data_IF_452295460392
#
_entry.id   IF_452295460392
#
_cell.length_a   1.000
_cell.length_b   1.000
_cell.length_c   1.000
_cell.angle_alpha   90.00
_cell.angle_beta   90.00
_cell.angle_gamma   90.00
#
_symmetry.space_group_name_H-M   'P 1'
#
loop_
_entity.id
_entity.type
_entity.pdbx_description
1 polymer ?
#
# COMPACT_ATOMS: atom_id res chain seq x y z
N UNK A 1 10.83 11.97 24.35
CA UNK A 1 11.51 12.32 23.73
C UNK A 1 13.03 11.74 23.72
N UNK A 2 12.62 10.87 22.37
CA UNK A 2 14.16 10.23 22.20
C UNK A 2 15.31 10.81 22.11
N UNK A 3 16.28 11.20 22.81
CA UNK A 3 17.78 12.49 22.77
C UNK A 3 19.22 11.00 22.04
N UNK A 4 19.42 11.68 21.00
CA UNK A 4 20.67 11.05 20.10
C UNK A 4 21.62 11.70 20.61
N UNK A 5 22.93 11.40 21.02
CA UNK A 5 24.27 12.15 21.19
C UNK A 5 25.47 11.62 19.68
N UNK A 6 24.80 10.35 18.78
CA UNK A 6 25.33 9.99 17.97
C UNK A 6 24.35 10.33 16.34
N UNK A 7 24.93 10.75 15.19
CA UNK A 7 24.14 10.65 14.04
C UNK A 7 23.57 9.54 13.95
N UNK A 8 22.27 9.50 13.66
CA UNK A 8 21.09 8.65 13.54
C UNK A 8 21.48 7.98 12.10
N UNK A 9 21.45 6.51 12.00
CA UNK A 9 21.45 6.10 10.35
C UNK A 9 19.70 5.78 10.35
N UNK A 10 20.23 5.39 8.62
CA UNK A 10 18.35 5.44 8.30
C UNK A 10 17.49 4.46 9.21
N UNK A 11 18.02 3.11 9.61
CA UNK A 11 17.66 1.96 10.05
C UNK A 11 17.27 2.36 11.67
N UNK A 12 17.95 3.48 12.74
CA UNK A 12 17.42 3.67 13.60
C UNK A 12 16.32 4.79 13.84
N UNK A 13 16.45 5.57 12.54
CA UNK A 13 15.38 6.95 12.34
C UNK A 13 13.82 5.79 11.87
N UNK A 14 14.11 4.54 11.33
CA UNK A 14 12.57 3.69 10.87
C UNK A 14 12.18 3.16 11.90
N UNK A 15 13.22 2.28 13.11
CA UNK A 15 13.01 1.49 14.50
C UNK A 15 11.94 3.03 15.03
N UNK A 16 12.32 4.33 14.85
CA UNK A 16 11.73 5.48 15.99
C UNK A 16 10.74 5.71 15.44
N UNK A 17 10.16 5.72 14.07
CA UNK A 17 9.48 6.08 13.44
C UNK A 17 8.15 4.97 13.96
N UNK A 18 8.89 3.78 13.63
CA UNK A 18 8.03 2.44 13.87
C UNK A 18 7.40 2.44 15.76
N UNK A 19 8.05 3.32 16.69
CA UNK A 19 7.62 2.97 18.05
C UNK A 19 6.47 4.06 18.50
N UNK A 20 6.80 5.26 16.95
CA UNK A 20 6.65 7.08 17.43
C UNK A 20 5.38 7.05 17.04
N UNK A 21 5.28 6.81 16.04
CA UNK A 21 4.30 7.19 15.03
C UNK A 21 3.18 6.12 14.90
N UNK A 22 1.57 6.76 14.56
CA UNK A 22 0.56 5.80 14.57
C UNK A 22 1.29 4.90 13.21
N UNK A 23 0.55 3.38 13.54
CA UNK A 23 0.62 2.12 12.49
C UNK A 23 0.95 2.66 11.33
N UNK A 24 0.30 3.04 10.29
CA UNK A 24 0.16 3.75 9.05
C UNK A 24 1.25 4.30 8.66
N UNK A 25 1.69 5.28 9.36
CA UNK A 25 2.72 6.61 8.89
C UNK A 25 4.70 5.40 9.40
N UNK A 26 4.20 4.73 10.19
CA UNK A 26 5.43 4.01 10.93
C UNK A 26 5.69 3.56 9.50
N UNK A 27 4.70 2.33 9.11
CA UNK A 27 4.54 1.58 7.96
C UNK A 27 4.72 2.18 6.22
N UNK A 28 4.43 3.03 6.12
CA UNK A 28 4.55 3.77 5.24
C UNK A 28 6.76 4.43 5.19
N UNK A 29 6.89 4.84 6.24
CA UNK A 29 8.26 4.93 6.52
C UNK A 29 9.26 4.02 6.05
N UNK A 30 8.50 2.90 7.27
CA UNK A 30 10.02 1.77 6.45
C UNK A 30 9.62 1.09 5.79
N UNK A 31 8.81 0.72 4.66
CA UNK A 31 8.47 0.52 3.35
C UNK A 31 9.11 1.54 2.43
N UNK A 32 9.09 2.36 2.67
CA UNK A 32 9.39 3.22 1.73
C UNK A 32 10.95 3.56 1.90
N UNK A 33 11.68 3.36 2.89
CA UNK A 33 13.31 2.69 3.39
C UNK A 33 13.57 1.62 2.80
N UNK A 34 12.64 0.80 3.01
CA UNK A 34 13.25 -0.95 1.98
C UNK A 34 13.54 -0.57 0.98
N UNK A 35 12.24 -0.23 0.34
CA UNK A 35 12.06 -0.14 -1.37
C UNK A 35 13.29 0.95 -2.00
N UNK A 36 14.02 2.04 -0.90
CA UNK A 36 14.93 2.65 -1.79
C UNK A 36 16.28 1.81 -1.51
N UNK A 37 16.48 0.90 -0.72
CA UNK A 37 17.45 0.22 -0.34
C UNK A 37 18.54 0.81 1.04
N UNK A 38 17.88 2.09 1.53
CA UNK A 38 18.22 2.54 2.46
C UNK A 38 18.32 1.61 3.68
N UNK A 39 17.67 0.81 3.78
CA UNK A 39 17.21 0.00 4.71
C UNK A 39 17.55 -1.53 4.22
N UNK A 40 17.99 -2.83 4.96
CA UNK A 40 17.61 -4.02 4.61
C UNK A 40 16.51 -4.61 5.65
N UNK A 41 15.36 -5.57 5.11
CA UNK A 41 14.67 -5.95 6.13
C UNK A 41 14.70 -6.96 6.97
N UNK A 42 16.17 -7.96 6.77
CA UNK A 42 16.41 -8.49 7.62
C UNK A 42 16.95 -7.73 8.75
N UNK A 43 18.04 -6.90 8.31
CA UNK A 43 18.33 -6.06 9.51
C UNK A 43 16.83 -5.67 10.83
N UNK A 44 15.98 -5.09 9.53
CA UNK A 44 15.24 -4.02 10.50
C UNK A 44 14.13 -5.46 11.44
N UNK A 45 13.82 -6.38 10.52
CA UNK A 45 13.26 -7.72 11.68
C UNK A 45 14.31 -7.85 13.38
N UNK A 46 15.20 -7.50 12.83
CA UNK A 46 16.74 -8.33 14.08
C UNK A 46 15.77 -6.53 15.53
N UNK A 47 15.41 -5.62 14.80
CA UNK A 47 15.70 -4.75 15.72
C UNK A 47 14.47 -4.33 16.90
N UNK A 48 13.41 -5.87 16.67
CA UNK A 48 12.31 -5.78 17.58
C UNK A 48 12.26 -7.02 18.07
N UNK A 49 13.00 -7.94 18.29
CA UNK A 49 13.45 -8.85 19.52
C UNK A 49 12.67 -9.60 19.97
N UNK A 50 11.83 -8.27 20.96
CA UNK A 50 11.24 -8.47 21.92
C UNK A 50 9.83 -9.03 22.17
N UNK A 51 8.88 -9.90 22.94
CA UNK A 51 7.62 -10.55 22.86
C UNK A 51 6.82 -9.13 23.15
N UNK A 52 7.15 -8.48 23.98
CA UNK A 52 5.94 -7.25 23.67
C UNK A 52 6.00 -6.08 22.82
N UNK A 53 6.63 -6.37 21.67
CA UNK A 53 6.83 -5.72 20.55
C UNK A 53 5.83 -6.38 19.14
N UNK A 54 5.54 -7.19 19.75
CA UNK A 54 4.20 -7.77 19.16
C UNK A 54 3.35 -7.33 17.92
N UNK A 55 3.16 -6.14 18.12
CA UNK A 55 2.27 -5.04 17.14
C UNK A 55 3.54 -4.25 16.08
N UNK A 56 4.40 -3.99 16.74
CA UNK A 56 5.32 -3.25 15.99
C UNK A 56 6.08 -4.74 14.87
N UNK A 57 6.34 -6.07 15.40
CA UNK A 57 6.56 -7.23 14.69
C UNK A 57 6.08 -7.33 12.89
N UNK A 58 4.42 -7.29 13.95
CA UNK A 58 3.30 -7.50 12.72
C UNK A 58 3.78 -6.47 11.71
N UNK A 59 3.58 -5.55 11.82
CA UNK A 59 3.84 -3.94 11.03
C UNK A 59 5.36 -4.31 10.31
N UNK A 60 6.22 -4.87 10.50
CA UNK A 60 7.40 -5.03 10.21
C UNK A 60 7.56 -6.51 9.28
N UNK A 61 6.53 -7.36 10.02
CA UNK A 61 6.22 -8.55 8.83
C UNK A 61 5.19 -8.12 8.10
N UNK A 62 4.28 -7.48 7.67
CA UNK A 62 3.73 -6.44 6.56
C UNK A 62 4.37 -5.47 5.87
N UNK A 63 5.45 -5.33 6.00
CA UNK A 63 6.62 -4.37 4.77
C UNK A 63 6.41 -5.08 3.07
N UNK A 64 6.10 -4.70 2.33
CA UNK A 64 6.15 -5.00 0.67
C UNK A 64 6.65 -4.14 0.30
N UNK A 65 8.08 -4.40 -0.04
CA UNK A 65 8.87 -3.63 -0.58
C UNK A 65 8.56 -3.49 -2.53
N UNK A 66 7.35 -4.48 -3.05
CA UNK A 66 7.09 -4.05 -4.27
C UNK A 66 5.67 -2.85 -4.14
N UNK A 67 5.50 -2.60 -2.95
CA UNK A 67 4.18 -1.61 -3.14
C UNK A 67 4.72 -0.48 -3.93
N UNK A 68 4.34 -0.12 -5.30
CA UNK A 68 4.84 0.95 -6.22
C UNK A 68 5.08 2.36 -5.45
N UNK A 69 4.10 3.07 -4.54
CA UNK A 69 4.32 4.65 -4.07
C UNK A 69 3.50 4.16 -2.53
N UNK A 70 3.40 5.19 -1.91
CA UNK A 70 2.83 5.83 -0.54
C UNK A 70 1.32 5.28 -0.43
N UNK A 71 1.03 5.69 -1.53
CA UNK A 71 -0.29 5.77 -1.46
C UNK A 71 -0.91 4.37 -2.14
N UNK A 72 -0.50 3.28 -2.43
CA UNK A 72 -0.33 1.55 -2.80
C UNK A 72 -0.19 1.53 -1.38
N UNK A 73 0.75 1.45 -0.64
CA UNK A 73 1.14 1.44 0.43
C UNK A 73 -0.24 1.63 2.01
N UNK A 74 -0.18 3.16 1.69
CA UNK A 74 -1.63 3.52 2.66
C UNK A 74 -3.29 2.73 2.03
N UNK A 75 -3.36 2.10 0.54
CA UNK A 75 -4.66 1.58 0.71
C UNK A 75 -4.46 0.18 1.15
N UNK A 76 -3.59 -0.63 0.40
CA UNK A 76 -3.18 -1.97 1.13
C UNK A 76 -3.58 -2.12 2.91
N UNK A 77 -2.72 -0.88 3.07
CA UNK A 77 -3.06 -1.19 4.80
C UNK A 77 -4.41 -1.12 5.75
N UNK A 78 -5.06 -0.06 4.79
CA UNK A 78 -6.56 0.12 5.24
C UNK A 78 -7.48 -1.12 5.35
N UNK A 79 -7.13 -1.99 3.85
CA UNK A 79 -7.94 -2.83 3.55
C UNK A 79 -7.28 -4.40 4.12
N UNK A 80 -5.86 -4.55 4.45
CA UNK A 80 -5.53 -5.57 5.44
C UNK A 80 -6.24 -5.51 6.95
N UNK A 81 -6.30 -3.97 7.38
CA UNK A 81 -6.84 -3.90 8.55
C UNK A 81 -8.36 -4.18 8.66
N UNK A 82 -8.88 -3.87 7.80
CA UNK A 82 -10.41 -4.03 7.39
C UNK A 82 -10.63 -5.82 7.19
N UNK A 83 -9.59 -6.69 7.52
CA UNK A 83 -9.83 -7.91 7.30
C UNK A 83 -9.69 -8.07 5.77
N UNK A 84 -9.47 -7.84 5.06
CA UNK A 84 -9.12 -8.43 2.94
C UNK A 84 -8.10 -9.02 2.83
N UNK A 85 -7.93 -9.72 1.74
CA UNK A 85 -7.06 -10.41 1.26
C UNK A 85 -6.34 -9.34 -0.06
N UNK A 86 -5.53 -9.06 0.13
CA UNK A 86 -4.76 -7.89 -0.47
C UNK A 86 -3.92 -8.71 -1.38
N UNK A 87 -3.42 -8.57 -2.54
CA UNK A 87 -2.70 -8.98 -4.06
C UNK A 87 -2.43 -7.50 -4.05
N UNK A 88 -0.52 -7.71 -4.11
CA UNK A 88 -0.07 -6.27 -4.52
C UNK A 88 0.54 -6.61 -6.24
N UNK A 89 0.79 -5.96 -7.19
CA UNK A 89 1.47 -5.25 -8.19
C UNK A 89 0.76 -6.89 -8.98
N UNK A 90 -0.70 -7.14 -8.68
CA UNK A 90 -1.32 -8.20 -9.53
C UNK A 90 -0.90 -8.27 -11.23
N UNK A 91 -0.18 -8.93 -11.86
CA UNK A 91 -0.38 -9.55 -13.49
C UNK A 91 -1.95 -9.78 -13.77
N UNK A 92 -2.41 -8.20 -14.73
CA UNK A 92 -3.95 -8.79 -15.56
C UNK A 92 -3.51 -8.96 -17.06
N UNK A 93 -3.59 -9.62 -17.57
CA UNK A 93 -2.93 -10.32 -18.87
C UNK A 93 -3.67 -9.30 -20.12
N UNK A 94 -2.55 -8.54 -20.38
CA UNK A 94 -2.51 -7.42 -21.44
C UNK A 94 -2.84 -6.24 -20.61
N UNK A 95 -3.22 -6.13 -19.47
CA UNK A 95 -2.85 -4.40 -18.87
C UNK A 95 -1.87 -4.53 -18.10
N UNK A 96 -1.26 -5.40 -17.87
CA UNK A 96 0.40 -5.36 -16.80
C UNK A 96 0.28 -5.45 -15.53
N UNK A 97 0.53 -4.46 -14.60
CA UNK A 97 0.03 -5.01 -13.08
C UNK A 97 -0.74 -3.99 -12.77
N UNK A 98 -1.51 -4.48 -12.24
CA UNK A 98 -2.57 -3.74 -11.10
C UNK A 98 -1.74 -3.11 -9.87
N UNK A 99 -2.34 -2.09 -9.35
CA UNK A 99 -1.69 -1.85 -8.00
C UNK A 99 -1.83 -2.88 -6.89
N UNK A 100 -3.30 -3.12 -6.42
CA UNK A 100 -3.70 -4.06 -5.39
C UNK A 100 -5.29 -4.34 -6.24
N UNK A 101 -5.16 -6.46 -5.81
CA UNK A 101 -6.29 -7.00 -6.16
C UNK A 101 -6.64 -7.67 -4.90
N UNK A 102 -8.05 -7.05 -4.32
CA UNK A 102 -8.72 -7.82 -3.63
C UNK A 102 -9.83 -8.80 -3.93
N UNK A 103 -9.54 -9.35 -2.26
CA UNK A 103 -10.05 -10.85 -2.52
C UNK A 103 -10.37 -11.25 -4.21
N UNK A 104 -9.21 -11.60 -4.61
CA UNK A 104 -9.26 -11.83 -6.41
C UNK A 104 -10.20 -11.61 -6.88
N UNK A 105 -10.95 -10.85 -7.01
CA UNK A 105 -11.87 -10.16 -7.52
C UNK A 105 -11.80 -8.86 -7.51
N UNK A 106 -11.26 -7.75 -6.77
CA UNK A 106 -11.54 -6.34 -7.26
C UNK A 106 -10.36 -5.51 -7.27
N UNK A 107 -10.10 -4.99 -8.14
CA UNK A 107 -8.74 -4.14 -8.66
C UNK A 107 -9.16 -2.74 -7.77
N UNK A 108 -7.59 -2.53 -7.61
CA UNK A 108 -7.38 -1.01 -6.85
C UNK A 108 -6.95 -0.12 -7.99
N UNK A 109 -6.84 0.47 -8.09
CA UNK A 109 -5.74 1.67 -8.47
C UNK A 109 -5.35 2.73 -8.05
N UNK A 110 -4.28 3.26 -7.44
CA UNK A 110 -4.00 4.16 -6.14
C UNK A 110 -2.84 5.53 -6.98
N UNK A 111 -4.03 6.30 -7.55
CA UNK A 111 -3.67 7.28 -8.48
C UNK A 111 -3.11 8.85 -7.68
N UNK A 112 -1.89 9.04 -7.66
CA UNK A 112 -1.11 10.21 -7.41
C UNK A 112 -1.25 11.13 -8.47
N UNK A 113 -1.97 12.28 -7.83
CA UNK A 113 -2.10 13.71 -8.36
C UNK A 113 -0.32 13.97 -9.08
N UNK A 114 0.05 13.86 -10.05
CA UNK A 114 1.27 14.53 -10.75
C UNK A 114 0.66 15.41 -11.72
N UNK A 115 1.15 16.73 -11.69
CA UNK A 115 1.22 17.72 -12.67
C UNK A 115 2.17 17.75 -13.95
N UNK A 116 2.75 16.62 -14.18
CA UNK A 116 3.57 16.57 -15.73
C UNK A 116 3.03 15.35 -15.91
N UNK A 117 2.01 14.33 -16.35
CA UNK A 117 1.61 13.42 -16.83
C UNK A 117 1.84 13.57 -18.39
N UNK A 118 3.09 12.43 -19.07
CA UNK A 118 3.14 13.19 -20.58
C UNK A 118 2.03 11.73 -21.43
N UNK A 119 1.38 12.99 -22.41
CA UNK A 119 0.54 12.07 -23.64
C UNK A 119 0.49 11.02 -23.75
N UNK A 120 1.85 9.89 -23.53
CA UNK A 120 2.18 8.56 -23.91
C UNK A 120 1.56 7.87 -22.54
N UNK A 121 1.68 8.47 -21.19
CA UNK A 121 1.53 7.74 -19.83
C UNK A 121 0.00 8.10 -20.13
N UNK A 122 -0.30 9.10 -20.04
CA UNK A 122 -2.68 9.49 -20.65
C UNK A 122 -2.84 8.19 -21.16
N UNK A 123 -2.27 8.12 -22.50
CA UNK A 123 -3.37 6.92 -23.29
C UNK A 123 -2.84 5.89 -23.08
N UNK A 124 -1.56 5.40 -22.06
CA UNK A 124 -1.28 4.58 -21.48
C UNK A 124 -2.31 3.24 -19.87
N UNK A 125 -2.42 4.74 -19.59
CA UNK A 125 -3.42 4.33 -18.52
C UNK A 125 -5.67 4.53 -19.37
N UNK A 126 -5.92 4.92 -20.29
CA UNK A 126 -6.54 5.13 -20.67
C UNK A 126 -6.87 3.34 -21.21
N UNK A 127 -5.62 2.45 -21.98
CA UNK A 127 -5.46 1.68 -22.30
C UNK A 127 -5.49 0.71 -21.13
N UNK A 128 -4.91 0.41 -20.07
CA UNK A 128 -4.71 -0.47 -18.98
C UNK A 128 -5.78 -0.59 -18.45
N UNK A 129 -6.96 0.94 -18.36
CA UNK A 129 -8.06 0.56 -17.82
C UNK A 129 -9.12 0.44 -18.60
N UNK A 130 -9.36 0.29 -19.78
CA UNK A 130 -10.14 -0.18 -20.48
C UNK A 130 -9.85 -2.12 -20.76
N UNK A 131 -8.64 -2.55 -20.22
CA UNK A 131 -8.41 -3.65 -20.37
C UNK A 131 -8.88 -4.68 -19.05
N UNK A 132 -9.43 -3.54 -18.00
CA UNK A 132 -9.76 -4.41 -16.93
C UNK A 132 -11.14 -4.79 -17.18
N UNK A 133 -12.04 -3.41 -17.90
CA UNK A 133 -13.25 -4.13 -18.20
C UNK A 133 -13.58 -5.03 -19.43
N UNK A 134 -12.87 -5.11 -20.02
CA UNK A 134 -12.14 -6.19 -21.18
C UNK A 134 -12.58 -7.50 -20.41
N UNK A 135 -11.19 -7.48 -19.13
CA UNK A 135 -10.94 -8.83 -18.45
C UNK A 135 -11.83 -9.10 -17.65
N UNK A 136 -12.81 -8.50 -17.05
CA UNK A 136 -13.69 -8.48 -16.08
C UNK A 136 -13.45 -8.44 -14.64
N UNK A 137 -12.26 -7.64 -15.08
CA UNK A 137 -11.67 -7.27 -13.47
C UNK A 137 -12.48 -5.65 -13.09
N UNK A 138 -13.56 -5.93 -12.22
CA UNK A 138 -14.18 -4.35 -11.91
C UNK A 138 -12.75 -3.58 -11.07
N UNK A 139 -12.47 -2.25 -11.48
CA UNK A 139 -11.49 -1.47 -10.92
C UNK A 139 -12.00 -0.20 -10.17
N UNK A 140 -11.45 -0.07 -8.89
CA UNK A 140 -11.81 1.24 -8.18
C UNK A 140 -10.50 2.19 -8.62
N UNK A 141 -10.94 3.36 -8.61
CA UNK A 141 -9.94 4.43 -8.61
C UNK A 141 -9.70 5.26 -7.45
N UNK A 142 -8.58 5.41 -6.76
CA UNK A 142 -8.68 6.26 -5.28
C UNK A 142 -7.63 7.42 -5.38
N UNK A 143 -7.85 8.51 -4.50
CA UNK A 143 -7.27 9.15 -5.01
C UNK A 143 -6.25 9.00 -2.99
N UNK A 144 -5.29 9.79 -2.87
CA UNK A 144 -4.50 10.09 -1.69
C UNK A 144 -5.51 10.99 -0.77
N UNK A 145 -6.28 11.78 -1.05
CA UNK A 145 -7.02 12.24 -0.19
C UNK A 145 -8.04 12.04 0.05
N UNK A 146 -8.57 10.72 -0.45
CA UNK A 146 -9.42 9.81 0.57
C UNK A 146 -9.16 8.64 0.59
N UNK A 147 -7.64 8.46 0.60
CA UNK A 147 -6.89 7.26 1.70
C UNK A 147 -6.79 7.98 3.68
N UNK A 148 -6.08 9.46 3.04
CA UNK A 148 -5.72 10.33 3.81
C UNK A 148 -6.89 10.78 4.68
N UNK A 149 -7.81 11.27 4.09
CA UNK A 149 -8.87 12.40 4.73
C UNK A 149 -10.39 11.27 5.27
N UNK A 150 -10.34 10.46 4.31
CA UNK A 150 -11.83 9.77 4.50
C UNK A 150 -11.35 7.99 4.66
N UNK A 151 -10.69 7.46 5.06
CA UNK A 151 -10.02 5.75 5.08
C UNK A 151 -11.10 4.94 5.20
N UNK A 152 -12.04 5.34 6.43
CA UNK A 152 -13.68 4.49 6.31
C UNK A 152 -14.16 4.57 5.37
N UNK A 153 -14.22 6.18 4.21
CA UNK A 153 -15.37 6.20 3.39
C UNK A 153 -14.89 4.97 2.03
N UNK A 154 -13.19 5.35 1.47
CA UNK A 154 -12.49 4.08 1.07
C UNK A 154 -13.09 2.78 1.30
N UNK A 155 -12.81 2.64 2.50
CA UNK A 155 -13.16 0.61 3.04
C UNK A 155 -14.56 0.41 2.96
N UNK A 156 -15.37 1.53 3.01
CA UNK A 156 -17.20 1.22 2.81
C UNK A 156 -17.15 0.84 1.46
N UNK A 157 -16.51 1.76 0.54
CA UNK A 157 -16.49 1.51 -0.80
C UNK A 157 -16.20 0.36 -1.32
N UNK A 158 -14.69 -0.16 -0.70
CA UNK A 158 -14.49 -1.44 -1.37
C UNK A 158 -15.31 -2.32 -0.92
N UNK A 159 -15.96 -2.64 -0.07
CA UNK A 159 -16.91 -3.25 0.55
C UNK A 159 -17.99 -3.94 -0.02
N UNK A 160 -18.73 -2.64 -0.13
CA UNK A 160 -19.65 -2.71 -1.02
C UNK A 160 -19.85 -2.77 -2.72
N UNK A 161 -18.57 -2.33 -3.08
CA UNK A 161 -18.38 -3.01 -4.43
C UNK A 161 -17.99 -4.70 -4.39
N UNK A 162 -17.09 -5.10 -3.50
CA UNK A 162 -16.92 -6.66 -3.51
C UNK A 162 -18.20 -7.36 -3.55
N UNK A 163 -19.41 -6.92 -2.23
CA UNK A 163 -21.03 -7.43 -2.25
C UNK A 163 -21.39 -7.51 -3.52
N UNK A 164 -21.22 -6.06 -4.20
CA UNK A 164 -21.89 -6.39 -5.55
C UNK A 164 -21.75 -7.50 -6.52
N UNK A 165 -20.62 -7.11 -7.05
CA UNK A 165 -19.41 -8.08 -7.95
C UNK A 165 -19.55 -9.70 -7.05
N UNK A 166 -19.94 -10.03 -5.62
CA UNK A 166 -19.70 -11.24 -5.52
C UNK A 166 -21.38 -11.62 -6.06
N UNK A 167 -22.56 -10.54 -6.01
CA UNK A 167 -24.08 -11.36 -5.95
C UNK A 167 -23.95 -11.38 -7.64
N UNK A 168 -23.43 -11.24 -8.51
CA UNK A 168 -23.64 -10.89 -9.50
C UNK A 168 -22.94 -12.43 -10.23
N UNK A 169 -22.05 -12.83 -9.57
CA UNK A 169 -21.33 -14.49 -9.84
C UNK A 169 -22.05 -15.64 -9.81
#
# INVERSE_FOLDING_TARGET
MHRSSLPLTHLDIVCQSLRCLPPLEGLVIAESAVKKGLVQLPALRERFPAPREKAIRGLVASVRPQSGSIIETMARYLLEEAGLMVEVQANVPGMGHLDLLVDNLLGIEADGYAFHSSRAAYREDRRRWNVTVVRGVPTLRVTFEMLQGEPQVFVRMVQQALATYRAAQ
#
